data_IF_732436149821
#
_entry.id   IF_732436149821
#
_cell.length_a   1.000
_cell.length_b   1.000
_cell.length_c   1.000
_cell.angle_alpha   90.00
_cell.angle_beta   90.00
_cell.angle_gamma   90.00
#
_symmetry.space_group_name_H-M   'P 1'
#
loop_
_entity.id
_entity.type
_entity.pdbx_description
1 polymer ?
#
# COMPACT_ATOMS: atom_id res chain seq x y z
N UNK A 1 21.13 22.98 20.01
CA UNK A 1 21.64 22.65 19.16
C UNK A 1 20.89 21.54 18.23
N UNK A 2 20.47 22.13 16.94
CA UNK A 2 19.47 21.35 16.41
C UNK A 2 20.10 20.13 15.35
N UNK A 3 19.08 18.79 15.71
CA UNK A 3 19.65 17.83 15.42
C UNK A 3 20.15 17.51 14.12
N UNK A 4 21.46 17.48 13.66
CA UNK A 4 21.77 17.14 12.43
C UNK A 4 21.51 16.29 11.48
N UNK A 5 20.37 15.53 10.68
CA UNK A 5 21.00 14.10 10.44
C UNK A 5 21.71 13.82 9.56
N UNK A 6 22.41 12.19 10.23
CA UNK A 6 23.50 11.95 9.31
C UNK A 6 23.56 10.61 8.36
N UNK A 7 22.27 10.17 8.44
CA UNK A 7 21.99 8.93 8.04
C UNK A 7 21.79 8.96 6.65
N UNK A 8 21.55 7.71 5.49
CA UNK A 8 21.69 7.80 4.63
C UNK A 8 19.93 8.14 4.16
N UNK A 9 19.94 8.76 3.03
CA UNK A 9 18.62 9.67 2.47
C UNK A 9 18.02 8.50 1.76
N UNK A 10 18.67 7.58 1.14
CA UNK A 10 18.05 6.48 0.40
C UNK A 10 18.03 4.97 0.83
N UNK A 11 19.19 4.45 1.46
CA UNK A 11 19.07 3.39 2.15
C UNK A 11 17.74 2.71 2.59
N UNK A 12 17.16 2.26 1.81
CA UNK A 12 15.79 1.33 2.71
C UNK A 12 15.93 0.22 4.14
N UNK A 13 15.72 0.25 4.75
CA UNK A 13 15.58 -1.17 5.74
C UNK A 13 15.48 -2.09 5.44
N UNK A 14 15.61 -3.39 5.56
CA UNK A 14 15.32 -4.95 5.01
C UNK A 14 14.18 -4.89 5.72
N UNK A 15 13.01 -5.89 4.71
CA UNK A 15 11.82 -6.30 5.44
C UNK A 15 12.62 -7.39 6.42
N UNK A 16 11.25 -7.50 7.17
CA UNK A 16 11.49 -8.21 8.12
C UNK A 16 11.41 -10.19 7.53
N UNK A 17 11.21 -10.79 8.63
CA UNK A 17 10.66 -12.63 8.08
C UNK A 17 9.22 -12.35 8.05
N UNK A 18 8.55 -11.59 8.49
CA UNK A 18 6.79 -11.55 8.44
C UNK A 18 6.75 -11.09 7.41
N UNK A 19 7.33 -10.13 6.61
CA UNK A 19 6.98 -8.77 5.42
C UNK A 19 7.43 -10.19 4.15
N UNK A 20 8.86 -10.70 4.45
CA UNK A 20 9.19 -11.53 3.16
C UNK A 20 8.05 -12.78 2.89
N UNK A 21 7.47 -13.46 3.98
CA UNK A 21 6.66 -14.54 3.94
C UNK A 21 5.31 -14.03 3.22
N UNK A 22 4.76 -12.95 3.60
CA UNK A 22 3.56 -12.35 3.50
C UNK A 22 3.91 -11.96 1.39
N UNK A 23 4.75 -11.63 1.12
CA UNK A 23 5.20 -11.46 -0.42
C UNK A 23 4.84 -12.72 -1.11
N UNK A 24 5.87 -13.76 -0.08
CA UNK A 24 6.11 -15.19 -0.77
C UNK A 24 4.19 -15.73 -1.15
N UNK A 25 3.72 -15.40 -0.10
CA UNK A 25 2.16 -15.91 -0.02
C UNK A 25 1.33 -15.35 -0.87
N UNK A 26 1.28 -14.28 -1.57
CA UNK A 26 0.87 -13.55 -2.69
C UNK A 26 1.53 -14.35 -3.93
N UNK A 27 2.91 -14.24 -4.03
CA UNK A 27 3.45 -15.03 -4.98
C UNK A 27 3.21 -16.49 -5.72
N UNK A 28 2.99 -17.32 -4.28
CA UNK A 28 2.59 -18.59 -4.65
C UNK A 28 1.26 -19.24 -4.76
N UNK A 29 0.20 -17.92 -4.45
CA UNK A 29 -1.07 -17.83 -4.82
C UNK A 29 -1.38 -17.75 -6.49
N UNK A 30 -0.68 -16.92 -7.19
CA UNK A 30 -0.59 -16.56 -8.61
C UNK A 30 -1.81 -15.47 -8.99
N UNK A 31 -2.02 -14.71 -7.30
CA UNK A 31 -3.34 -13.64 -7.50
C UNK A 31 -1.99 -12.22 -7.25
N UNK A 32 -1.61 -12.20 -8.46
CA UNK A 32 -0.72 -11.18 -8.91
C UNK A 32 -1.81 -9.73 -8.82
N UNK A 33 -3.00 -9.54 -9.25
CA UNK A 33 -3.47 -8.65 -9.79
C UNK A 33 -5.06 -8.58 -8.58
N UNK A 34 -5.08 -7.84 -8.43
CA UNK A 34 -5.93 -7.07 -6.86
C UNK A 34 -6.97 -7.81 -7.20
N UNK A 35 -7.72 -7.70 -8.44
CA UNK A 35 -8.82 -8.31 -8.59
C UNK A 35 -9.37 -9.57 -9.09
N UNK A 36 -7.77 -10.55 -8.71
CA UNK A 36 -7.93 -12.05 -8.84
C UNK A 36 -7.79 -12.42 -7.84
N UNK A 37 -9.02 -12.48 -7.30
CA UNK A 37 -10.07 -12.84 -5.91
C UNK A 37 -11.07 -14.17 -6.22
N UNK A 38 -10.71 -15.43 -5.24
CA UNK A 38 -12.00 -16.58 -5.49
C UNK A 38 -13.07 -15.71 -4.72
N UNK A 39 -14.12 -16.44 -4.87
CA UNK A 39 -15.60 -16.47 -4.09
C UNK A 39 -15.50 -16.34 -2.80
N UNK A 40 -15.82 -15.02 -2.30
CA UNK A 40 -15.49 -14.90 -0.22
C UNK A 40 -14.19 -14.61 -0.10
N UNK A 41 -13.52 -14.46 -0.91
CA UNK A 41 -11.85 -13.95 -0.61
C UNK A 41 -11.52 -12.59 -0.35
N UNK A 42 -10.96 -11.91 0.56
CA UNK A 42 -10.50 -10.27 0.55
C UNK A 42 -9.33 -10.66 0.26
N UNK A 43 -8.63 -9.90 -1.06
CA UNK A 43 -7.69 -9.91 -1.60
C UNK A 43 -6.50 -8.93 -0.37
N UNK A 44 -4.93 -8.96 -0.20
CA UNK A 44 -4.17 -7.88 0.38
C UNK A 44 -4.72 -6.89 0.50
N UNK A 45 -5.06 -6.14 -0.91
CA UNK A 45 -4.94 -4.74 -1.46
C UNK A 45 -6.29 -4.35 -0.82
N UNK A 46 -7.45 -5.21 -0.85
CA UNK A 46 -8.58 -4.58 -0.37
C UNK A 46 -8.58 -4.60 1.49
N UNK A 47 -7.43 -5.69 1.78
CA UNK A 47 -7.40 -5.51 3.27
C UNK A 47 -6.53 -4.66 3.73
N UNK A 48 -5.27 -4.26 3.01
CA UNK A 48 -4.62 -2.95 3.23
C UNK A 48 -5.50 -1.56 3.20
N UNK A 49 -6.32 -1.78 2.27
CA UNK A 49 -7.32 -0.55 2.21
C UNK A 49 -8.07 0.00 3.36
N UNK A 50 -8.81 -1.05 3.92
CA UNK A 50 -10.00 -1.00 4.86
C UNK A 50 -9.20 -0.46 5.96
N UNK A 51 -7.80 -1.44 5.93
CA UNK A 51 -6.81 -0.92 7.22
C UNK A 51 -6.27 0.73 7.62
N UNK A 52 -6.10 0.86 6.15
CA UNK A 52 -5.95 2.39 6.02
C UNK A 52 -6.59 3.30 6.15
N UNK A 53 -7.97 3.42 5.67
CA UNK A 53 -8.67 3.96 6.20
C UNK A 53 -9.23 3.97 7.62
N UNK A 54 -9.61 3.05 8.30
CA UNK A 54 -9.83 3.13 9.33
C UNK A 54 -8.31 4.32 10.48
N UNK A 55 -7.49 3.34 9.77
CA UNK A 55 -5.85 4.14 10.57
C UNK A 55 -6.24 5.50 10.67
N UNK A 56 -6.49 6.22 9.26
CA UNK A 56 -6.91 7.33 8.98
C UNK A 56 -7.73 8.55 9.23
N UNK A 57 -9.06 7.61 9.94
CA UNK A 57 -10.36 8.00 10.36
C UNK A 57 -10.63 8.63 9.23
N UNK A 58 -10.87 7.83 7.70
CA UNK A 58 -11.46 8.13 6.62
C UNK A 58 -12.20 6.94 6.40
N UNK A 59 -13.63 7.36 5.58
CA UNK A 59 -14.58 6.11 4.94
C UNK A 59 -14.27 5.46 4.12
N UNK A 60 -13.02 6.11 3.15
CA UNK A 60 -12.78 5.10 2.10
C UNK A 60 -11.49 5.23 1.77
N UNK A 61 -10.75 4.20 1.53
CA UNK A 61 -9.32 4.30 0.76
C UNK A 61 -9.04 3.86 -0.37
N UNK A 62 -8.24 3.84 -1.57
CA UNK A 62 -8.05 3.43 -2.80
C UNK A 62 -6.45 3.54 -3.11
N UNK A 63 -6.02 2.40 -2.67
CA UNK A 63 -4.48 2.42 -2.95
C UNK A 63 -4.15 2.38 -4.35
N UNK A 64 -3.14 2.94 -4.84
CA UNK A 64 -2.80 3.18 -6.11
C UNK A 64 -1.22 2.99 -6.51
N UNK A 65 -1.11 3.09 -7.57
CA UNK A 65 0.52 2.85 -7.87
C UNK A 65 1.55 3.61 -6.96
N UNK A 66 1.06 4.96 -7.35
CA UNK A 66 2.27 6.10 -6.91
C UNK A 66 1.56 7.19 -5.98
N UNK A 67 2.45 7.74 -5.66
CA UNK A 67 1.78 9.08 -5.13
C UNK A 67 1.61 10.32 -5.81
N UNK A 68 2.13 10.31 -6.88
CA UNK A 68 1.93 11.09 -7.99
C UNK A 68 0.65 11.04 -8.71
N UNK A 69 0.26 9.30 -8.92
CA UNK A 69 -0.74 9.01 -9.40
C UNK A 69 -2.09 9.49 -8.39
N UNK A 70 -1.58 8.97 -7.34
CA UNK A 70 -2.94 9.56 -6.24
C UNK A 70 -3.27 10.77 -6.16
N UNK A 71 -2.23 11.76 -6.36
CA UNK A 71 -2.65 13.39 -6.77
C UNK A 71 -3.51 13.33 -8.01
N UNK A 72 -2.89 12.81 -9.07
CA UNK A 72 -3.24 13.11 -10.45
C UNK A 72 -4.93 12.52 -10.04
N UNK A 73 -5.01 11.46 -9.58
CA UNK A 73 -6.27 10.33 -9.82
C UNK A 73 -7.62 11.27 -8.70
N UNK A 74 -7.39 12.17 -7.76
CA UNK A 74 -7.81 13.27 -6.84
C UNK A 74 -8.11 14.43 -7.62
N UNK A 75 -7.47 15.07 -8.42
CA UNK A 75 -7.64 16.40 -8.82
C UNK A 75 -8.98 15.76 -10.11
N UNK A 76 -8.69 14.62 -10.76
CA UNK A 76 -9.23 14.66 -11.73
C UNK A 76 -10.70 14.07 -11.48
N UNK A 77 -10.53 13.49 -10.24
CA UNK A 77 -12.07 13.27 -9.37
C UNK A 77 -13.01 14.10 -9.03
N UNK A 78 -12.39 15.42 -8.77
CA UNK A 78 -12.90 16.77 -8.33
C UNK A 78 -12.59 17.68 -9.59
N UNK A 79 -12.71 16.93 -11.15
CA UNK A 79 -12.69 18.06 -11.88
C UNK A 79 -11.71 18.82 -12.52
N UNK A 80 -10.91 18.48 -12.01
CA UNK A 80 -9.15 19.58 -12.55
C UNK A 80 -8.36 19.28 -13.91
#
# INVERSE_FOLDING_TARGET
MDEVFSKDFTQQEPLGPREVEAALRVMRSGRLHRYNVAPGEVSEVAALEAEFAAAMGAKYALAVASGGYAIATALRALGV
#
